data_IF_276966114747
#
_entry.id   IF_276966114747
#
_cell.length_a   1.000
_cell.length_b   1.000
_cell.length_c   1.000
_cell.angle_alpha   90.00
_cell.angle_beta   90.00
_cell.angle_gamma   90.00
#
_symmetry.space_group_name_H-M   'P 1'
#
loop_
_entity.id
_entity.type
_entity.pdbx_description
1 polymer ?
#
# COMPACT_ATOMS: atom_id res chain seq x y z
N UNK A 1 16.78 -9.58 0.13
CA UNK A 1 16.70 -9.87 1.21
C UNK A 1 15.26 -10.86 1.47
N UNK A 2 15.17 -11.92 2.44
CA UNK A 2 14.67 -12.93 2.61
C UNK A 2 13.77 -12.55 4.13
N UNK A 3 12.79 -12.22 3.87
CA UNK A 3 12.04 -12.38 4.86
C UNK A 3 11.37 -13.35 5.66
N UNK A 4 11.79 -13.22 7.24
CA UNK A 4 11.11 -14.42 8.10
C UNK A 4 9.51 -14.19 7.53
N UNK A 5 8.86 -15.78 7.59
CA UNK A 5 7.44 -15.84 7.18
C UNK A 5 6.58 -15.23 8.87
N UNK A 6 5.36 -14.88 8.63
CA UNK A 6 4.70 -14.44 9.44
C UNK A 6 3.38 -15.00 8.99
N UNK A 7 3.13 -16.37 9.56
CA UNK A 7 1.51 -16.69 9.33
C UNK A 7 -0.14 -15.62 9.25
N UNK A 8 0.63 -14.87 10.33
CA UNK A 8 -0.34 -13.92 10.88
C UNK A 8 -0.70 -12.53 9.76
N UNK A 9 0.25 -12.70 8.88
CA UNK A 9 0.40 -11.82 7.83
C UNK A 9 -0.82 -10.86 7.28
N UNK A 10 -1.40 -11.45 6.16
CA UNK A 10 -2.40 -11.53 5.62
C UNK A 10 -3.90 -11.25 6.19
N UNK A 11 -4.04 -11.72 7.83
CA UNK A 11 -5.46 -11.62 8.43
C UNK A 11 -4.53 -9.72 9.00
N UNK A 12 -3.79 -9.70 9.50
CA UNK A 12 -3.06 -8.22 10.02
C UNK A 12 -3.17 -7.11 8.62
N UNK A 13 -3.36 -7.46 7.49
CA UNK A 13 -3.72 -6.76 6.34
C UNK A 13 -4.47 -6.85 6.28
N UNK A 14 -5.95 -7.61 6.45
CA UNK A 14 -7.09 -7.23 6.12
C UNK A 14 -7.69 -6.17 7.11
N UNK A 15 -6.73 -6.36 8.50
CA UNK A 15 -7.68 -5.57 10.06
C UNK A 15 -7.63 -4.00 9.32
N UNK A 16 -6.73 -3.52 7.70
CA UNK A 16 -6.37 -2.32 7.64
C UNK A 16 -6.64 -2.48 6.43
N UNK A 17 -8.31 -2.49 5.75
CA UNK A 17 -8.71 -2.77 4.53
C UNK A 17 -9.04 -1.17 4.14
N UNK A 18 -8.91 -0.20 4.62
CA UNK A 18 -8.90 1.20 4.72
C UNK A 18 -7.32 1.90 3.61
N UNK A 19 -6.36 0.59 4.38
CA UNK A 19 -5.36 1.25 3.75
C UNK A 19 -4.94 0.26 2.46
N UNK A 20 -4.85 -1.05 2.85
CA UNK A 20 -3.93 -2.26 2.58
C UNK A 20 -5.30 -2.78 1.42
N UNK A 21 -5.26 -3.21 0.10
CA UNK A 21 -5.72 -3.89 -0.52
C UNK A 21 -4.77 -5.74 -0.88
N UNK A 22 -5.98 -6.44 -0.40
CA UNK A 22 -5.30 -8.18 -0.11
C UNK A 22 -5.70 -8.66 -1.89
N UNK A 23 -6.72 -8.66 -2.69
CA UNK A 23 -7.63 -8.65 -3.45
C UNK A 23 -8.07 -7.98 -4.52
N UNK A 24 -7.75 -8.30 -5.92
CA UNK A 24 -8.08 -7.68 -6.73
C UNK A 24 -9.40 -6.99 -6.73
N UNK A 25 -10.38 -7.69 -6.29
CA UNK A 25 -11.56 -6.94 -6.16
C UNK A 25 -12.14 -6.09 -5.09
N UNK A 26 -11.43 -6.11 -4.20
CA UNK A 26 -11.52 -4.40 -3.37
C UNK A 26 -10.84 -3.41 -4.28
N UNK A 27 -10.19 -3.21 -5.26
CA UNK A 27 -9.89 -2.06 -5.77
C UNK A 27 -11.34 -1.15 -6.56
N UNK A 28 -12.47 -2.02 -6.92
CA UNK A 28 -13.51 -1.65 -7.08
C UNK A 28 -14.10 -0.75 -6.16
N UNK A 29 -14.05 -1.17 -5.35
CA UNK A 29 -14.75 -0.67 -3.73
C UNK A 29 -14.41 0.99 -4.03
N UNK A 30 -15.68 1.66 -3.72
CA UNK A 30 -15.98 3.47 -3.56
C UNK A 30 -14.26 3.63 -3.11
N UNK A 31 -14.25 3.64 -2.07
CA UNK A 31 -13.27 4.46 -1.41
C UNK A 31 -11.54 4.55 -2.04
N UNK A 32 -11.46 3.00 -2.66
CA UNK A 32 -10.24 2.69 -3.64
C UNK A 32 -10.52 3.36 -5.29
N UNK A 33 -11.88 3.31 -5.56
CA UNK A 33 -11.87 4.52 -6.72
C UNK A 33 -11.69 5.86 -6.78
N UNK A 34 -12.10 6.17 -4.90
CA UNK A 34 -12.02 7.89 -5.15
C UNK A 34 -11.00 8.30 -4.60
N UNK A 35 -9.76 7.04 -4.54
CA UNK A 35 -8.74 7.40 -4.50
C UNK A 35 -7.78 7.65 -5.54
N UNK A 36 -7.92 6.58 -6.45
CA UNK A 36 -7.62 6.01 -7.75
C UNK A 36 -8.05 7.31 -8.12
N UNK A 37 -8.94 8.11 -8.27
CA UNK A 37 -9.62 8.94 -9.26
C UNK A 37 -9.59 10.10 -9.27
N UNK A 38 -8.50 10.76 -7.57
CA UNK A 38 -8.60 11.75 -7.74
C UNK A 38 -7.91 12.54 -8.03
N UNK A 39 -8.20 13.90 -8.73
CA UNK A 39 -7.11 14.79 -9.02
C UNK A 39 -5.57 15.08 -9.06
N UNK A 40 -4.96 14.51 -7.56
CA UNK A 40 -4.02 14.95 -6.95
C UNK A 40 -3.12 14.10 -7.88
N UNK A 41 -1.99 14.47 -7.77
CA UNK A 41 -0.50 13.68 -8.42
C UNK A 41 -0.58 12.29 -7.08
N UNK A 42 -0.13 11.34 -8.13
CA UNK A 42 0.30 9.83 -7.63
C UNK A 42 1.62 9.47 -8.26
N UNK A 43 2.15 9.17 -6.74
CA UNK A 43 3.00 8.40 -7.18
C UNK A 43 3.12 6.65 -7.13
N UNK A 44 3.65 5.96 -7.95
CA UNK A 44 3.39 4.81 -7.72
C UNK A 44 5.00 4.31 -7.67
N UNK A 45 4.98 3.04 -6.66
CA UNK A 45 6.25 2.32 -6.42
C UNK A 45 5.95 1.01 -6.27
N UNK A 46 6.82 -0.01 -7.17
CA UNK A 46 7.13 -0.94 -7.34
C UNK A 46 8.04 -2.02 -6.57
N UNK A 47 7.69 -3.00 -5.41
CA UNK A 47 8.63 -3.82 -5.05
C UNK A 47 9.19 -2.46 -3.70
N UNK A 48 8.40 -2.36 -2.35
CA UNK A 48 8.38 -1.57 -1.57
C UNK A 48 9.90 -1.06 -0.54
N UNK A 49 10.38 -2.59 -0.41
CA UNK A 49 11.85 -1.85 0.11
C UNK A 49 11.76 -1.91 1.53
N UNK A 50 10.59 -2.66 2.50
CA UNK A 50 10.58 -2.09 3.62
C UNK A 50 9.81 -0.77 3.99
N UNK A 51 9.48 0.03 2.80
CA UNK A 51 8.42 0.92 2.82
C UNK A 51 9.23 2.28 3.25
N UNK A 52 10.75 2.35 3.83
CA UNK A 52 11.50 3.42 3.81
C UNK A 52 11.46 4.61 3.21
N UNK A 53 11.46 4.32 1.72
CA UNK A 53 11.54 5.51 1.04
C UNK A 53 10.69 6.28 0.90
N UNK A 54 9.39 5.27 0.68
CA UNK A 54 8.10 6.22 0.00
C UNK A 54 7.52 6.42 1.37
N UNK A 55 7.28 6.07 2.28
CA UNK A 55 7.00 6.70 3.64
C UNK A 55 7.67 8.02 3.86
N UNK A 56 8.77 8.25 3.45
CA UNK A 56 9.48 9.14 4.07
C UNK A 56 9.41 10.25 2.99
N UNK A 57 9.06 9.83 1.47
CA UNK A 57 8.48 10.41 0.59
C UNK A 57 7.07 11.55 1.06
N UNK A 58 5.97 10.19 1.32
CA UNK A 58 4.80 10.32 1.99
C UNK A 58 4.82 11.21 2.86
N UNK A 59 5.34 11.32 3.71
CA UNK A 59 5.56 12.09 4.93
C UNK A 59 6.03 13.92 4.21
N UNK A 60 7.07 13.63 3.40
CA UNK A 60 7.67 15.14 2.90
C UNK A 60 6.20 15.77 2.30
N UNK A 61 5.72 15.24 2.08
CA UNK A 61 5.04 15.55 0.32
C UNK A 61 3.67 15.30 0.69
N UNK A 62 2.94 15.76 1.80
CA UNK A 62 1.35 15.67 2.18
C UNK A 62 0.36 15.57 0.99
N UNK A 63 0.84 16.63 -0.33
CA UNK A 63 -0.26 17.24 -1.39
C UNK A 63 -0.26 15.80 -2.32
N UNK A 64 0.78 15.44 -2.16
CA UNK A 64 0.74 13.73 -3.48
C UNK A 64 0.53 12.43 -2.71
N UNK A 65 -0.25 11.74 -3.84
CA UNK A 65 -0.75 10.89 -3.58
C UNK A 65 0.06 9.33 -3.55
N UNK A 66 0.29 8.50 -2.89
CA UNK A 66 1.51 7.39 -2.65
C UNK A 66 0.39 6.03 -2.88
N UNK A 67 1.26 5.55 -4.05
CA UNK A 67 0.80 4.07 -4.00
C UNK A 67 2.13 3.05 -4.40
N UNK A 68 1.80 1.92 -3.05
CA UNK A 68 2.93 1.12 -2.94
C UNK A 68 3.10 -0.58 -2.79
N UNK A 69 3.06 -0.93 -4.53
CA UNK A 69 2.88 -2.21 -4.91
C UNK A 69 4.28 -3.46 -4.21
N UNK A 70 3.41 -4.27 -3.37
CA UNK A 70 4.03 -5.58 -3.00
C UNK A 70 3.78 -6.76 -2.86
N UNK A 71 4.02 -7.59 -3.76
CA UNK A 71 3.65 -9.23 -3.25
C UNK A 71 3.86 -9.50 -2.41
N UNK A 72 5.34 -9.74 -1.76
CA UNK A 72 5.25 -10.20 -0.54
C UNK A 72 4.48 -9.62 0.55
N UNK A 73 3.55 -10.25 1.37
CA UNK A 73 2.74 -10.04 2.41
C UNK A 73 3.12 -9.48 3.60
N UNK A 74 4.88 -10.54 3.84
CA UNK A 74 5.46 -10.08 4.92
C UNK A 74 6.53 -8.61 4.97
N UNK A 75 6.94 -8.44 3.80
CA UNK A 75 7.11 -7.39 4.00
C UNK A 75 6.05 -6.01 3.58
N UNK A 76 5.22 -6.59 2.98
CA UNK A 76 3.77 -5.22 3.45
C UNK A 76 3.73 -4.89 4.80
N UNK A 77 3.67 -5.85 5.73
CA UNK A 77 3.41 -5.81 6.95
C UNK A 77 4.06 -4.68 7.54
N UNK A 78 5.77 -4.92 7.16
CA UNK A 78 6.36 -3.67 7.43
C UNK A 78 6.34 -2.25 6.87
N UNK A 79 5.76 -2.42 5.70
CA UNK A 79 5.42 -0.95 5.12
C UNK A 79 3.95 -0.08 5.89
N UNK A 80 3.05 -1.51 6.13
CA UNK A 80 1.74 -0.87 6.80
C UNK A 80 2.05 -0.45 8.22
N UNK A 81 3.11 -1.43 9.22
CA UNK A 81 3.81 -0.46 10.21
C UNK A 81 4.06 0.83 10.31
N UNK A 82 4.86 1.11 9.34
CA UNK A 82 5.31 2.64 9.57
C UNK A 82 4.32 3.77 8.77
N UNK A 83 3.63 3.26 8.14
CA UNK A 83 2.00 4.07 7.61
C UNK A 83 1.37 3.92 9.07
N UNK A 84 1.05 3.28 9.59
CA UNK A 84 0.45 3.18 10.82
C UNK A 84 1.38 4.44 11.81
N UNK A 85 2.67 4.17 11.99
CA UNK A 85 3.19 4.83 13.01
C UNK A 85 3.18 6.11 12.84
N UNK A 86 3.13 6.40 11.59
CA UNK A 86 3.58 8.17 11.05
C UNK A 86 2.38 9.02 11.02
N UNK A 87 1.05 7.85 11.12
CA UNK A 87 0.09 8.62 10.54
C UNK A 87 -0.23 9.52 9.11
N UNK A 88 0.25 8.82 8.00
CA UNK A 88 0.17 8.80 7.21
C UNK A 88 -0.99 8.55 6.55
N UNK A 89 -2.01 9.84 5.56
CA UNK A 89 -2.80 9.70 5.30
C UNK A 89 -2.97 9.63 3.35
N UNK A 90 -1.90 9.58 3.30
CA UNK A 90 -1.60 9.97 1.62
C UNK A 90 -0.98 9.05 0.85
N UNK A 91 -0.82 7.60 1.81
CA UNK A 91 -0.84 6.39 0.69
C UNK A 91 -1.47 5.25 0.91
N UNK A 92 -1.20 4.58 -0.10
CA UNK A 92 -1.69 2.95 -0.14
C UNK A 92 -1.57 2.04 -0.67
N UNK A 93 -1.49 1.40 0.29
CA UNK A 93 -0.57 0.06 -0.29
C UNK A 93 -1.49 -1.61 -0.92
N UNK A 94 -0.76 -2.04 -1.75
CA UNK A 94 -1.89 -2.88 -2.97
C UNK A 94 -0.50 -4.48 -2.42
N UNK A 95 -1.28 -5.45 -1.88
CA UNK A 95 -0.59 -6.39 -1.33
C UNK A 95 -0.88 -7.85 -2.96
N UNK A 96 -0.67 -7.17 -4.35
CA UNK A 96 -0.70 -7.80 -5.22
C UNK A 96 0.41 -7.98 -6.45
N UNK A 97 0.21 -8.90 -7.09
CA UNK A 97 1.07 -9.17 -8.09
C UNK A 97 0.58 -7.77 -9.03
N UNK A 98 1.63 -6.64 -9.84
CA UNK A 98 1.48 -5.72 -10.38
C UNK A 98 0.69 -6.37 -11.53
N UNK A 99 1.12 -7.25 -12.92
CA UNK A 99 0.14 -7.77 -13.70
C UNK A 99 -1.49 -7.51 -13.02
N UNK A 100 -2.06 -7.52 -11.92
CA UNK A 100 -3.17 -8.10 -11.85
C UNK A 100 -3.90 -6.52 -11.73
N UNK A 101 -3.11 -5.66 -11.58
CA UNK A 101 -3.93 -4.39 -11.31
C UNK A 101 -4.01 -3.29 -12.19
N UNK A 102 -2.87 -3.63 -13.29
CA UNK A 102 -3.08 -2.58 -14.50
C UNK A 102 -4.09 -1.65 -15.19
N UNK A 103 -5.31 -2.52 -14.92
CA UNK A 103 -6.64 -2.25 -15.13
C UNK A 103 -7.14 -1.32 -14.43
N UNK A 104 -6.70 -0.69 -13.54
CA UNK A 104 -6.85 0.26 -12.43
C UNK A 104 -6.54 1.33 -12.50
#
# INVERSE_FOLDING_TARGET
>A
MRMRNKPWAIDYLNQHSEIVVTEVDDLQQDVWQQFIRSNDIKHIEVGSGMGRFITTLAKQNPDIQYISVELDKNVMVRVLDKVLEQNLDNIRLICLPIEEIHDY
#
